data_IF_879692347320
#
_entry.id   IF_879692347320
#
_cell.length_a   1.000
_cell.length_b   1.000
_cell.length_c   1.000
_cell.angle_alpha   90.00
_cell.angle_beta   90.00
_cell.angle_gamma   90.00
#
_symmetry.space_group_name_H-M   'P 1'
#
loop_
_entity.id
_entity.type
_entity.pdbx_description
1 polymer ?
#
# COMPACT_ATOMS: atom_id res chain seq x y z
N UNK A 1 -12.98 5.36 21.16
CA UNK A 1 -12.50 3.55 20.94
C UNK A 1 -11.37 3.44 20.35
N UNK A 2 -10.34 2.46 20.41
CA UNK A 2 -9.48 2.14 19.70
C UNK A 2 -9.63 1.18 18.89
N UNK A 3 -8.75 1.51 17.31
CA UNK A 3 -9.34 0.58 16.38
C UNK A 3 -8.67 -0.73 16.21
N UNK A 4 -9.79 -1.82 15.76
CA UNK A 4 -9.58 -3.10 16.19
C UNK A 4 -9.38 -3.76 14.84
N UNK A 5 -8.15 -5.02 14.45
CA UNK A 5 -7.86 -5.24 13.33
C UNK A 5 -9.22 -6.35 12.52
N UNK A 6 -9.76 -6.30 11.51
CA UNK A 6 -11.19 -7.10 11.10
C UNK A 6 -10.82 -8.78 10.85
N UNK A 7 -9.24 -9.16 10.87
CA UNK A 7 -9.22 -10.48 11.08
C UNK A 7 -8.63 -10.76 12.33
N UNK A 8 -7.95 -10.01 13.07
CA UNK A 8 -7.00 -10.87 14.02
C UNK A 8 -7.63 -10.30 15.66
N UNK A 9 -8.51 -9.30 15.43
CA UNK A 9 -8.90 -8.52 16.35
C UNK A 9 -8.13 -7.70 17.42
N UNK A 10 -7.28 -7.44 17.19
CA UNK A 10 -5.98 -7.22 17.95
C UNK A 10 -5.84 -5.26 17.73
N UNK A 11 -5.84 -4.80 18.73
CA UNK A 11 -5.17 -3.32 18.53
C UNK A 11 -4.58 -2.97 17.41
N UNK A 12 -5.00 -1.98 16.78
CA UNK A 12 -4.04 -1.48 15.27
C UNK A 12 -3.50 -0.55 15.77
N UNK A 13 -2.84 0.36 15.46
CA UNK A 13 -2.07 1.02 15.26
C UNK A 13 -1.83 2.32 14.30
N UNK A 14 -1.54 3.51 14.42
CA UNK A 14 -2.26 4.65 13.41
C UNK A 14 -0.57 4.86 13.08
N UNK A 15 -0.53 5.36 11.96
CA UNK A 15 1.04 5.24 11.05
C UNK A 15 0.39 6.37 10.02
N UNK A 16 1.03 7.78 10.07
CA UNK A 16 0.19 8.55 8.76
C UNK A 16 -1.18 8.81 8.51
N UNK A 17 -2.37 8.62 9.12
CA UNK A 17 -3.62 8.74 9.20
C UNK A 17 -4.01 7.09 8.58
N UNK A 18 -3.41 5.78 8.60
CA UNK A 18 -3.34 4.80 8.36
C UNK A 18 -3.42 3.78 9.45
N UNK A 19 -4.43 3.24 9.26
CA UNK A 19 -4.73 1.82 10.40
C UNK A 19 -3.71 0.46 9.72
N UNK A 20 -2.57 0.50 11.34
CA UNK A 20 -1.94 -1.02 10.44
C UNK A 20 -2.18 -1.97 11.50
N UNK A 21 -2.02 -3.07 11.26
CA UNK A 21 -2.63 -4.32 12.24
C UNK A 21 -0.77 -4.80 12.28
N UNK A 22 -0.48 -4.73 13.84
CA UNK A 22 0.77 -5.34 14.34
C UNK A 22 1.34 -6.61 13.68
N UNK A 23 0.09 -7.53 13.91
CA UNK A 23 0.62 -8.82 13.18
C UNK A 23 0.70 -8.58 12.14
N UNK A 24 0.51 -8.03 11.08
CA UNK A 24 0.60 -8.33 10.13
C UNK A 24 2.25 -8.04 9.86
N UNK A 25 3.03 -7.26 10.19
CA UNK A 25 4.56 -7.39 10.26
C UNK A 25 5.12 -8.54 10.52
N UNK A 26 4.91 -9.28 11.63
CA UNK A 26 5.20 -10.89 11.95
C UNK A 26 4.98 -11.81 10.96
N UNK A 27 3.79 -11.70 10.36
CA UNK A 27 3.29 -12.55 9.49
C UNK A 27 2.13 -13.03 9.79
N UNK A 28 1.46 -12.55 11.25
CA UNK A 28 0.76 -13.51 12.09
C UNK A 28 -1.17 -13.38 11.81
N UNK A 29 -1.21 -12.28 10.93
CA UNK A 29 -1.97 -12.02 10.45
C UNK A 29 -1.59 -11.20 8.92
N UNK A 30 -2.35 -11.28 7.95
CA UNK A 30 -2.76 -10.84 6.37
C UNK A 30 -3.32 -9.29 6.00
N UNK A 31 -3.22 -8.69 7.33
CA UNK A 31 -4.10 -7.64 7.26
C UNK A 31 -3.78 -6.34 6.31
N UNK A 32 -3.99 -5.91 5.22
CA UNK A 32 -3.26 -4.74 4.41
C UNK A 32 -4.61 -3.66 4.48
N UNK A 33 -3.71 -2.94 4.84
CA UNK A 33 -4.84 -1.39 5.30
C UNK A 33 -5.01 -0.80 3.80
N UNK A 34 -4.02 -0.76 2.71
CA UNK A 34 -3.88 -0.37 1.61
C UNK A 34 -4.83 -0.73 0.63
N UNK A 35 -4.42 -2.56 0.70
CA UNK A 35 -5.52 -3.66 0.03
C UNK A 35 -7.20 -3.75 0.45
N UNK A 36 -7.64 -2.94 1.15
CA UNK A 36 -8.99 -3.21 1.71
C UNK A 36 -10.12 -1.64 1.19
N UNK A 37 -9.49 -0.60 0.56
CA UNK A 37 -10.02 0.34 -0.05
C UNK A 37 -10.41 -0.04 -1.71
N UNK A 38 -11.40 -1.15 -1.79
CA UNK A 38 -12.46 -1.33 -2.60
C UNK A 38 -13.45 -0.45 -2.45
N UNK A 39 -13.67 0.96 -2.11
CA UNK A 39 -15.36 1.30 -2.46
C UNK A 39 -14.68 2.87 -3.23
N UNK A 40 -14.26 3.16 -4.20
CA UNK A 40 -14.02 4.29 -5.36
C UNK A 40 -13.06 4.59 -6.18
N UNK A 41 -12.71 4.97 -7.08
CA UNK A 41 -12.83 4.58 -8.81
C UNK A 41 -11.17 4.40 -8.97
N UNK A 42 -11.70 3.47 -9.69
CA UNK A 42 -9.87 2.71 -10.55
C UNK A 42 -9.01 3.56 -10.78
N UNK A 43 -8.15 4.15 -10.68
CA UNK A 43 -6.58 4.89 -10.81
C UNK A 43 -5.91 3.50 -10.73
N UNK A 44 -5.86 2.75 -12.00
CA UNK A 44 -5.34 1.61 -12.31
C UNK A 44 -3.44 2.13 -12.19
N UNK A 45 -3.22 2.03 -10.50
CA UNK A 45 -2.07 2.55 -10.73
C UNK A 45 -1.23 1.03 -10.68
N UNK A 46 -1.23 0.14 -12.02
CA UNK A 46 -0.24 -0.12 -12.73
C UNK A 46 0.95 -0.92 -11.78
N UNK A 47 1.42 -1.98 -11.32
CA UNK A 47 2.41 -2.33 -10.16
C UNK A 47 3.44 -2.69 -11.72
N UNK A 48 3.53 -1.96 -12.49
CA UNK A 48 4.71 -1.83 -13.24
C UNK A 48 5.95 -0.52 -13.62
N UNK A 49 5.29 0.66 -12.45
CA UNK A 49 6.03 1.75 -12.39
C UNK A 49 7.12 1.71 -11.28
N UNK A 50 7.20 0.63 -10.69
CA UNK A 50 8.63 0.46 -9.98
C UNK A 50 9.95 0.44 -10.43
N UNK A 51 9.59 0.20 -11.98
CA UNK A 51 10.56 -0.60 -13.30
C UNK A 51 10.83 0.18 -14.06
N UNK A 52 10.14 0.89 -14.63
CA UNK A 52 9.68 2.21 -15.35
C UNK A 52 10.39 3.47 -15.34
N UNK A 53 10.69 3.86 -14.16
CA UNK A 53 11.33 5.17 -13.77
C UNK A 53 12.92 4.77 -14.31
N UNK A 54 13.19 3.67 -14.33
CA UNK A 54 15.01 3.63 -15.06
C UNK A 54 15.00 3.25 -16.38
N UNK A 55 13.70 3.59 -17.52
CA UNK A 55 14.08 3.41 -19.37
C UNK A 55 13.53 4.98 -20.18
N UNK A 56 13.48 5.91 -18.92
CA UNK A 56 13.19 7.48 -19.12
C UNK A 56 14.44 8.46 -19.79
N UNK A 57 15.46 7.87 -19.53
CA UNK A 57 17.05 8.41 -20.50
C UNK A 57 16.41 8.40 -21.85
N UNK A 58 15.75 8.35 -22.63
CA UNK A 58 15.38 9.00 -23.86
C UNK A 58 16.33 9.75 -24.28
N UNK A 59 17.24 9.17 -25.00
CA UNK A 59 18.89 10.19 -25.57
C UNK A 59 18.37 11.14 -26.45
N UNK A 60 18.24 12.23 -26.15
CA UNK A 60 17.63 13.61 -26.64
C UNK A 60 18.87 14.13 -27.90
N UNK A 61 18.88 13.85 -29.11
CA UNK A 61 20.10 13.70 -29.66
C UNK A 61 19.56 15.05 -30.11
N UNK A 62 20.37 16.54 -29.10
CA UNK A 62 20.45 17.79 -29.92
C UNK A 62 21.71 17.51 -31.38
N UNK A 63 21.00 17.49 -32.23
CA UNK A 63 22.19 18.56 -33.38
C UNK A 63 23.76 18.11 -33.38
#
# INVERSE_FOLDING_TARGET
MKPLCPLCHTEMLERSNIHICPRNDIGDCSYDALGMEEDEPAIIFNQETAMSELRSYSVSECK
#
